data_IF_917574387769
#
_entry.id   IF_917574387769
#
_cell.length_a   1.000
_cell.length_b   1.000
_cell.length_c   1.000
_cell.angle_alpha   90.00
_cell.angle_beta   90.00
_cell.angle_gamma   90.00
#
_symmetry.space_group_name_H-M   'P 1'
#
loop_
_entity.id
_entity.type
_entity.pdbx_description
1 polymer ?
#
# COMPACT_ATOMS: atom_id res chain seq x y z
N UNK A 1 1.34 16.19 -8.31
CA UNK A 1 2.12 15.72 -7.02
C UNK A 1 3.51 14.73 -7.32
N UNK A 2 4.49 15.07 -6.86
CA UNK A 2 5.53 13.60 -7.21
C UNK A 2 5.46 12.82 -5.84
N UNK A 3 5.46 11.67 -6.62
CA UNK A 3 5.16 10.42 -5.44
C UNK A 3 6.96 9.84 -5.41
N UNK A 4 7.39 10.67 -5.11
CA UNK A 4 9.01 11.04 -4.93
C UNK A 4 9.62 10.15 -3.71
N UNK A 5 8.47 10.19 -2.59
CA UNK A 5 9.29 9.70 -1.60
C UNK A 5 8.18 8.24 -1.08
N UNK A 6 8.46 6.74 -1.10
CA UNK A 6 8.06 5.86 -0.88
C UNK A 6 8.42 5.73 0.19
N UNK A 7 8.06 5.09 1.34
CA UNK A 7 8.17 4.75 2.76
C UNK A 7 9.20 3.77 2.86
N UNK A 8 10.44 3.85 3.55
CA UNK A 8 11.32 2.78 4.00
C UNK A 8 11.01 2.06 4.90
N UNK A 9 10.73 0.70 4.64
CA UNK A 9 10.06 -0.52 5.47
C UNK A 9 11.53 -1.35 5.33
N UNK A 10 11.56 -1.60 6.92
CA UNK A 10 12.74 -3.09 6.59
C UNK A 10 12.41 -3.91 7.62
N UNK A 11 11.36 -3.50 8.57
CA UNK A 11 11.14 -4.12 9.84
C UNK A 11 9.21 -4.10 9.91
N UNK A 12 8.62 -4.67 10.86
CA UNK A 12 7.53 -4.77 11.34
C UNK A 12 7.10 -3.11 12.26
N UNK A 13 8.18 -3.31 12.63
CA UNK A 13 8.18 -2.03 14.03
C UNK A 13 8.15 -0.78 12.92
N UNK A 14 8.35 -0.74 11.88
CA UNK A 14 8.60 0.89 11.03
C UNK A 14 7.17 0.76 10.81
N UNK A 15 6.50 -0.11 10.16
CA UNK A 15 5.07 0.24 10.18
C UNK A 15 3.76 0.32 11.16
N UNK A 16 4.07 -0.59 12.30
CA UNK A 16 3.25 -1.16 13.48
C UNK A 16 1.93 0.17 13.53
N UNK A 17 2.70 1.70 13.78
CA UNK A 17 1.93 2.70 13.98
C UNK A 17 1.27 3.19 13.30
N UNK A 18 1.14 2.36 12.05
CA UNK A 18 0.06 2.89 11.01
C UNK A 18 -0.99 2.13 10.68
N UNK A 19 -1.25 0.99 11.67
CA UNK A 19 -2.20 -0.05 11.56
C UNK A 19 -3.38 0.75 12.18
N UNK A 20 -4.77 0.16 11.34
CA UNK A 20 -5.85 0.85 12.29
C UNK A 20 -6.39 -0.80 12.43
N UNK A 21 -6.77 -1.43 13.25
CA UNK A 21 -7.55 -2.49 13.57
C UNK A 21 -9.05 -2.60 12.57
N UNK A 22 -9.73 -1.63 12.89
CA UNK A 22 -10.86 -1.54 12.36
C UNK A 22 -11.12 -1.50 10.53
N UNK A 23 -9.53 -0.94 9.95
CA UNK A 23 -9.58 -0.78 8.67
C UNK A 23 -8.87 -1.92 7.85
N UNK A 24 -7.72 -2.57 8.68
CA UNK A 24 -6.55 -3.38 8.41
C UNK A 24 -6.38 -4.93 9.40
N UNK A 25 -6.31 -5.45 8.93
CA UNK A 25 -5.60 -6.82 9.27
C UNK A 25 -4.62 -7.32 9.62
N UNK A 26 -3.87 -7.62 10.75
CA UNK A 26 -2.43 -8.06 11.20
C UNK A 26 -3.17 -9.76 11.97
N UNK A 27 -2.11 -10.49 10.93
CA UNK A 27 -2.06 -11.77 11.14
C UNK A 27 -1.31 -12.68 11.60
N UNK A 28 -0.91 -13.33 12.43
CA UNK A 28 0.11 -14.15 12.67
C UNK A 28 -0.47 -15.76 12.11
N UNK A 29 0.37 -16.05 10.96
CA UNK A 29 0.43 -17.37 10.49
C UNK A 29 1.07 -18.39 11.00
N UNK A 30 0.60 -19.78 10.67
CA UNK A 30 1.41 -21.06 11.73
C UNK A 30 2.97 -20.97 11.19
N UNK A 31 3.19 -20.66 9.85
CA UNK A 31 4.56 -21.10 9.88
C UNK A 31 5.23 -19.70 10.77
N UNK A 32 5.02 -18.97 11.62
CA UNK A 32 5.82 -17.50 12.43
C UNK A 32 5.27 -16.35 11.62
N UNK A 33 5.30 -16.20 10.74
CA UNK A 33 5.28 -14.82 9.61
C UNK A 33 3.99 -14.06 9.94
N UNK A 34 4.23 -12.81 9.76
CA UNK A 34 3.35 -11.73 10.17
C UNK A 34 2.52 -11.55 8.66
N UNK A 35 0.98 -11.32 8.69
CA UNK A 35 0.55 -10.50 7.32
C UNK A 35 -0.04 -9.44 7.56
N UNK A 36 0.33 -8.09 6.69
CA UNK A 36 -0.68 -7.08 6.88
C UNK A 36 -1.70 -6.76 5.58
N UNK A 37 -3.14 -6.96 5.34
CA UNK A 37 -3.80 -6.43 4.47
C UNK A 37 -4.78 -5.62 4.86
N UNK A 38 -5.05 -5.01 3.80
CA UNK A 38 -6.47 -4.30 4.64
C UNK A 38 -8.24 -5.13 4.30
N UNK A 39 -8.97 -4.51 5.09
CA UNK A 39 -9.96 -5.43 5.11
C UNK A 39 -11.39 -4.55 4.05
N UNK A 40 -11.57 -3.51 4.00
CA UNK A 40 -12.19 -2.97 2.88
C UNK A 40 -11.49 -1.76 2.28
N UNK A 41 -11.36 -1.46 0.95
CA UNK A 41 -10.57 -0.28 0.19
C UNK A 41 -11.55 1.09 0.59
N UNK A 42 -11.34 1.48 1.27
CA UNK A 42 -11.97 2.79 2.06
C UNK A 42 -10.95 3.89 1.77
N UNK A 43 -11.79 5.32 1.81
CA UNK A 43 -10.77 6.69 1.90
C UNK A 43 -10.59 6.97 3.41
N UNK A 44 -10.55 6.00 4.04
CA UNK A 44 -10.14 5.76 5.43
C UNK A 44 -8.66 4.91 6.11
N UNK A 45 -9.06 3.86 4.88
CA UNK A 45 -7.96 2.73 4.86
C UNK A 45 -7.13 3.53 4.15
N UNK A 46 -7.50 4.20 2.70
CA UNK A 46 -6.41 4.82 1.97
C UNK A 46 -7.02 6.06 2.06
N UNK A 47 -6.44 6.96 2.85
CA UNK A 47 -6.39 8.45 2.42
C UNK A 47 -5.73 9.25 1.66
N UNK A 48 -5.90 10.30 0.83
CA UNK A 48 -5.12 10.93 0.05
C UNK A 48 -4.04 11.30 0.57
N UNK A 49 -2.83 11.15 -0.10
CA UNK A 49 -1.37 11.79 0.34
C UNK A 49 -1.30 13.12 0.44
N UNK A 50 -1.53 14.22 1.09
CA UNK A 50 -2.02 15.57 1.15
C UNK A 50 -0.32 16.18 1.27
N UNK A 51 0.43 15.75 1.87
CA UNK A 51 2.22 15.77 2.41
C UNK A 51 3.35 14.55 2.94
N UNK A 52 4.14 14.84 3.17
CA UNK A 52 5.02 13.70 3.96
C UNK A 52 4.16 12.86 4.95
N UNK A 53 2.88 12.64 5.08
CA UNK A 53 2.37 12.18 5.95
C UNK A 53 2.90 10.50 6.38
N UNK A 54 3.91 9.85 6.77
CA UNK A 54 4.24 8.43 6.79
C UNK A 54 2.81 7.43 6.83
N UNK A 55 2.33 7.85 7.66
CA UNK A 55 0.56 6.49 7.83
C UNK A 55 0.26 6.95 6.29
N UNK A 56 0.11 7.82 5.44
CA UNK A 56 -0.75 7.47 4.37
C UNK A 56 -0.46 6.69 3.37
N UNK A 57 1.51 7.05 3.19
CA UNK A 57 2.05 5.90 2.41
C UNK A 57 2.34 4.70 3.03
N UNK A 58 2.49 4.72 4.28
CA UNK A 58 2.52 3.10 4.71
C UNK A 58 1.26 2.39 4.36
N UNK A 59 0.28 3.30 4.67
CA UNK A 59 -1.09 2.49 4.67
C UNK A 59 -1.22 1.93 3.28
N UNK A 60 -0.71 2.58 1.97
CA UNK A 60 -0.33 2.27 0.55
C UNK A 60 0.01 0.91 1.03
N UNK A 61 1.18 0.51 1.85
CA UNK A 61 1.53 -0.89 1.46
C UNK A 61 0.71 -1.85 2.22
N UNK A 62 -0.56 -1.48 3.56
CA UNK A 62 -1.02 -2.61 3.41
C UNK A 62 -2.24 -3.32 2.51
N UNK A 63 -1.03 -4.36 1.62
CA UNK A 63 -1.58 -5.33 0.88
C UNK A 63 -1.27 -6.30 0.63
N UNK A 64 -1.40 -7.02 1.86
CA UNK A 64 -0.40 -8.37 1.64
C UNK A 64 1.02 -8.15 1.87
N UNK A 65 1.31 -7.08 2.47
CA UNK A 65 2.72 -7.34 3.04
C UNK A 65 3.42 -8.06 4.30
N UNK A 66 4.43 -8.95 4.38
CA UNK A 66 4.80 -10.06 5.18
C UNK A 66 6.09 -10.02 5.62
N UNK A 67 6.27 -10.16 7.16
CA UNK A 67 7.19 -10.09 7.70
C UNK A 67 7.33 -11.59 8.66
N UNK A 68 8.93 -11.82 8.61
CA UNK A 68 9.11 -12.99 9.05
C UNK A 68 9.12 -13.21 10.78
N UNK A 69 9.47 -14.29 11.40
CA UNK A 69 9.13 -14.43 12.70
C UNK A 69 9.77 -13.22 13.43
N UNK A 70 11.20 -12.63 13.15
CA UNK A 70 12.34 -11.78 13.84
C UNK A 70 11.48 -10.30 13.64
N UNK A 71 10.78 -10.30 12.77
CA UNK A 71 9.89 -9.07 12.42
C UNK A 71 10.09 -8.42 11.01
N UNK A 72 11.58 -9.03 10.09
CA UNK A 72 12.10 -8.57 9.35
C UNK A 72 11.21 -8.64 8.22
N UNK A 73 11.00 -7.85 7.45
CA UNK A 73 9.88 -7.36 5.96
C UNK A 73 10.74 -8.80 4.67
N UNK A 74 9.85 -9.63 5.01
CA UNK A 74 10.31 -10.71 3.92
C UNK A 74 9.42 -10.82 2.42
N UNK A 75 8.25 -10.14 2.00
CA UNK A 75 7.68 -9.54 0.81
C UNK A 75 6.42 -8.28 1.11
N UNK A 76 7.15 -7.70 -0.05
CA UNK A 76 6.10 -6.48 -0.18
C UNK A 76 5.15 -6.10 -1.70
N UNK A 77 4.47 -6.44 -1.85
CA UNK A 77 3.63 -6.73 -3.19
C UNK A 77 3.40 -5.06 -3.19
N UNK A 78 3.31 -4.85 -4.91
CA UNK A 78 2.77 -3.08 -4.79
C UNK A 78 2.29 -2.62 -3.95
N UNK A 79 2.43 -1.28 -3.62
CA UNK A 79 1.48 -0.67 -3.00
C UNK A 79 -0.27 -0.18 -3.49
N UNK A 80 -0.79 -0.15 -2.85
CA UNK A 80 -2.67 0.15 -3.58
C UNK A 80 -2.67 1.41 -4.31
N UNK A 81 -2.70 1.13 -5.83
CA UNK A 81 -3.20 1.98 -6.65
C UNK A 81 -4.93 1.58 -6.76
N UNK A 82 -5.49 2.72 -7.77
CA UNK A 82 -6.61 2.71 -8.06
C UNK A 82 -6.84 3.18 -9.56
N UNK A 83 -8.07 2.63 -10.18
CA UNK A 83 -8.72 3.47 -11.59
C UNK A 83 -8.71 4.68 -11.14
N UNK A 84 -8.96 4.81 -12.74
CA UNK A 84 -8.95 6.54 -13.06
C UNK A 84 -10.01 7.32 -12.70
N UNK A 85 -10.38 8.05 -12.10
CA UNK A 85 -11.33 8.75 -11.64
C UNK A 85 -12.06 7.84 -10.33
N UNK A 86 -11.48 7.50 -9.75
CA UNK A 86 -11.85 6.49 -8.44
C UNK A 86 -11.61 7.43 -7.37
N UNK A 87 -10.55 7.97 -7.42
CA UNK A 87 -10.02 9.31 -5.85
C UNK A 87 -9.46 10.56 -6.59
N UNK A 88 -9.32 11.33 -6.08
CA UNK A 88 -9.19 13.05 -6.28
C UNK A 88 -7.43 12.61 -6.78
N UNK A 89 -6.97 12.31 -6.50
CA UNK A 89 -5.28 11.93 -6.96
C UNK A 89 -5.44 11.19 -8.32
N UNK A 90 -6.38 10.49 -8.66
CA UNK A 90 -6.52 9.22 -10.22
C UNK A 90 -7.95 10.75 -10.89
N UNK A 91 -8.04 11.66 -10.67
CA UNK A 91 -8.95 12.09 -11.65
C UNK A 91 -8.67 12.50 -13.18
N UNK A 92 -8.61 12.68 -14.12
CA UNK A 92 -8.43 12.67 -15.22
C UNK A 92 -7.53 14.07 -15.32
N UNK A 93 -8.54 15.24 -14.64
CA UNK A 93 -7.85 16.44 -14.14
C UNK A 93 -6.53 16.82 -13.58
N UNK A 94 -6.15 15.98 -13.11
CA UNK A 94 -4.91 15.75 -11.76
C UNK A 94 -3.81 14.70 -12.05
N UNK A 95 -4.30 13.62 -13.21
CA UNK A 95 -3.10 13.30 -13.98
C UNK A 95 -2.28 14.03 -14.51
N UNK A 96 -1.36 13.66 -14.75
CA UNK A 96 -0.16 14.54 -15.78
C UNK A 96 0.25 14.15 -17.27
N UNK A 97 -0.84 13.74 -18.04
CA UNK A 97 -0.23 13.31 -19.30
C UNK A 97 0.71 13.45 -20.21
N UNK A 98 1.29 14.55 -19.66
CA UNK A 98 2.52 15.36 -20.43
C UNK A 98 3.61 14.66 -20.03
N UNK A 99 3.83 13.49 -18.74
CA UNK A 99 4.92 12.94 -18.83
C UNK A 99 5.18 11.63 -19.45
N UNK A 100 6.51 10.98 -19.27
CA UNK A 100 6.26 10.14 -19.99
C UNK A 100 5.70 8.95 -19.04
N UNK A 101 4.84 7.62 -19.58
CA UNK A 101 4.08 6.68 -18.71
C UNK A 101 4.49 5.41 -19.20
N UNK A 102 4.84 4.39 -18.54
CA UNK A 102 4.78 3.08 -18.95
C UNK A 102 3.36 2.49 -18.79
N UNK A 103 2.83 1.84 -20.07
CA UNK A 103 2.11 1.24 -19.76
C UNK A 103 1.75 -0.08 -19.88
N UNK A 104 1.13 -1.36 -19.14
CA UNK A 104 1.22 -2.63 -19.37
C UNK A 104 -0.15 -3.27 -19.38
N UNK A 105 0.09 -4.22 -19.63
CA UNK A 105 -1.36 -5.17 -19.97
C UNK A 105 -1.80 -5.77 -18.56
N UNK A 106 -2.92 -5.33 -18.18
CA UNK A 106 -3.49 -5.55 -16.92
C UNK A 106 -4.03 -7.33 -17.17
N UNK A 107 -3.65 -7.90 -16.75
CA UNK A 107 -4.09 -9.63 -16.26
C UNK A 107 -4.82 -9.58 -15.92
N UNK A 108 -6.02 -10.63 -15.92
CA UNK A 108 -6.99 -10.90 -15.00
C UNK A 108 -6.50 -12.24 -14.11
N UNK A 109 -5.98 -12.05 -13.12
CA UNK A 109 -5.52 -13.45 -12.39
C UNK A 109 -5.50 -12.93 -10.88
N UNK A 110 -4.76 -13.67 -10.03
CA UNK A 110 -4.11 -13.43 -8.52
C UNK A 110 -3.19 -12.93 -8.62
N UNK A 111 -2.58 -12.00 -7.85
CA UNK A 111 -1.27 -11.31 -7.40
C UNK A 111 -0.13 -12.84 -6.82
N UNK A 112 0.85 -12.94 -7.44
CA UNK A 112 2.17 -13.84 -6.63
C UNK A 112 3.58 -12.75 -6.70
N UNK A 113 3.85 -12.33 -5.30
CA UNK A 113 4.87 -12.10 -5.31
C UNK A 113 5.79 -12.72 -4.02
#
# INVERSE_FOLDING_TARGET
MSYDNFPTITCLADVEHAIDEKLFMKALRPDGTTIINYLVASTEAFPEIVDHSDIAHIRREFRGMVFDKDGKLIRRPFHKFFNIGERTETQFTNLDLSKEHDIFEKLDGSMIA
#
